data_IF_562759198896
#
_entry.id   IF_562759198896
#
_cell.length_a   1.000
_cell.length_b   1.000
_cell.length_c   1.000
_cell.angle_alpha   90.00
_cell.angle_beta   90.00
_cell.angle_gamma   90.00
#
_symmetry.space_group_name_H-M   'P 1'
#
loop_
_entity.id
_entity.type
_entity.pdbx_description
1 polymer ?
#
# COMPACT_ATOMS: atom_id res chain seq x y z
N UNK A 1 -21.60 -6.30 18.91
CA UNK A 1 -21.00 -5.17 20.40
C UNK A 1 -20.79 -4.27 19.96
N UNK A 2 -20.73 -3.11 20.43
CA UNK A 2 -19.90 -1.73 20.40
C UNK A 2 -18.43 -1.82 19.99
N UNK A 3 -18.28 -1.06 19.28
CA UNK A 3 -17.03 -0.94 18.43
C UNK A 3 -15.94 0.04 19.22
N UNK A 4 -14.95 -0.78 19.69
CA UNK A 4 -14.46 0.31 21.11
C UNK A 4 -12.89 1.05 20.05
N UNK A 5 -12.46 2.08 20.44
CA UNK A 5 -10.96 2.47 19.96
C UNK A 5 -9.96 2.04 19.99
N UNK A 6 -9.96 1.61 21.65
CA UNK A 6 -8.91 1.10 22.44
C UNK A 6 -9.18 -0.87 22.34
N UNK A 7 -8.62 -1.42 21.95
CA UNK A 7 -8.51 -2.87 21.96
C UNK A 7 -6.90 -3.54 21.47
N UNK A 8 -6.58 -4.49 21.77
CA UNK A 8 -6.19 -5.46 20.68
C UNK A 8 -6.39 -5.11 19.24
N UNK A 9 -5.69 -5.34 18.17
CA UNK A 9 -6.02 -5.23 17.20
C UNK A 9 -6.84 -6.63 16.69
N UNK A 10 -8.07 -6.03 16.19
CA UNK A 10 -9.10 -6.92 15.34
C UNK A 10 -9.03 -7.81 14.47
N UNK A 11 -7.97 -7.01 13.83
CA UNK A 11 -7.78 -7.36 12.14
C UNK A 11 -5.67 -7.35 11.98
N UNK A 12 -5.59 -8.45 11.75
CA UNK A 12 -4.24 -8.90 11.39
C UNK A 12 -3.33 -7.65 10.74
N UNK A 13 -1.99 -7.21 10.38
CA UNK A 13 -1.17 -6.40 9.84
C UNK A 13 -1.18 -7.11 7.99
N UNK A 14 -1.70 -7.85 8.07
CA UNK A 14 -1.32 -8.71 6.29
C UNK A 14 -3.28 -8.03 6.18
N UNK A 15 -4.21 -8.34 6.82
CA UNK A 15 -5.11 -7.77 6.12
C UNK A 15 -5.38 -6.41 6.15
N UNK A 16 -4.69 -5.92 7.02
CA UNK A 16 -4.79 -4.29 6.93
C UNK A 16 -3.88 -3.68 5.77
N UNK A 17 -2.98 -4.35 4.85
CA UNK A 17 -2.24 -4.31 4.26
C UNK A 17 -2.77 -4.53 3.13
N UNK A 18 -3.61 -5.52 2.77
CA UNK A 18 -4.61 -6.00 1.47
C UNK A 18 -5.19 -5.14 1.49
N UNK A 19 -6.06 -4.41 2.20
CA UNK A 19 -7.40 -3.73 2.49
C UNK A 19 -6.63 -2.49 1.18
N UNK A 20 -5.58 -1.67 2.06
CA UNK A 20 -5.13 -0.35 1.01
C UNK A 20 -4.14 -1.13 0.04
N UNK A 21 -3.98 -2.17 -0.46
CA UNK A 21 -3.38 -2.40 -1.34
C UNK A 21 -4.83 -2.51 -2.68
N UNK A 22 -5.96 -3.68 -2.24
CA UNK A 22 -7.15 -3.75 -3.15
C UNK A 22 -7.48 -2.41 -3.57
N UNK A 23 -7.77 -1.35 -3.33
CA UNK A 23 -8.10 -0.17 -2.90
C UNK A 23 -7.07 0.99 -3.77
N UNK A 24 -6.22 0.53 -3.97
CA UNK A 24 -4.97 1.50 -4.53
C UNK A 24 -4.69 2.38 -4.02
N UNK A 25 -4.88 2.40 -2.54
CA UNK A 25 -4.71 3.76 -1.31
C UNK A 25 -3.03 4.51 -2.02
N UNK A 26 -2.97 5.50 -1.71
CA UNK A 26 -1.65 6.03 -1.43
C UNK A 26 -0.97 5.41 -0.54
N UNK A 27 -1.02 4.93 0.38
CA UNK A 27 -1.03 4.41 1.95
C UNK A 27 -0.33 2.66 1.57
N UNK A 28 -0.97 2.31 0.25
CA UNK A 28 -0.43 0.82 0.59
C UNK A 28 0.99 0.59 0.84
N UNK A 29 2.07 0.92 -0.63
CA UNK A 29 3.65 1.57 -0.06
C UNK A 29 3.92 0.98 1.59
N UNK A 30 3.18 1.69 2.21
CA UNK A 30 3.67 2.07 3.73
C UNK A 30 2.81 1.71 4.32
N UNK A 31 1.90 0.60 4.17
CA UNK A 31 0.69 0.19 5.07
C UNK A 31 0.82 -0.62 6.61
N UNK A 32 2.37 -1.27 5.92
CA UNK A 32 2.45 -2.13 7.38
C UNK A 32 2.73 -0.82 8.60
N UNK A 33 3.72 0.04 8.39
CA UNK A 33 4.18 1.47 9.04
C UNK A 33 3.04 1.73 9.50
N UNK A 34 2.11 2.29 8.71
CA UNK A 34 0.72 3.10 9.40
C UNK A 34 0.11 1.73 10.43
N UNK A 35 0.17 0.36 9.80
CA UNK A 35 -0.58 -0.50 10.89
C UNK A 35 0.32 -0.54 12.26
N UNK A 36 1.30 -0.17 12.23
CA UNK A 36 2.08 0.41 13.60
C UNK A 36 2.27 1.05 14.15
N UNK A 37 1.96 2.05 13.39
CA UNK A 37 1.57 3.39 14.35
C UNK A 37 -0.01 3.96 15.32
N UNK A 38 -0.75 2.73 14.40
CA UNK A 38 -2.44 3.11 15.47
C UNK A 38 -1.75 1.74 16.46
N UNK A 39 -1.63 0.77 16.28
CA UNK A 39 -1.12 -0.16 17.11
C UNK A 39 -0.25 0.84 18.61
N UNK A 40 0.79 1.45 18.37
CA UNK A 40 1.72 2.48 19.57
C UNK A 40 1.23 3.23 19.98
N UNK A 41 -0.01 3.42 19.43
CA UNK A 41 -1.05 4.41 20.28
C UNK A 41 -1.96 3.56 20.94
N UNK A 42 -2.27 2.51 20.81
CA UNK A 42 -2.89 1.74 21.80
C UNK A 42 -3.81 1.70 20.97
N UNK A 43 -4.23 1.77 19.57
CA UNK A 43 -5.40 1.83 19.34
C UNK A 43 -5.88 0.61 18.66
N UNK A 44 -6.89 0.33 17.53
CA UNK A 44 -7.40 -0.83 17.17
C UNK A 44 -6.94 -0.40 15.46
N UNK A 45 -6.37 -0.92 14.94
CA UNK A 45 -6.25 -0.67 13.27
C UNK A 45 -7.43 -0.62 12.84
N UNK A 46 -8.26 -1.51 12.74
CA UNK A 46 -9.51 -1.93 11.56
C UNK A 46 -10.40 -0.25 11.79
N UNK A 47 -10.71 0.75 13.29
CA UNK A 47 -11.12 1.30 13.70
C UNK A 47 -10.53 2.35 13.24
N UNK A 48 -8.99 2.31 12.46
CA UNK A 48 -8.55 3.70 12.15
C UNK A 48 -8.56 3.67 10.51
N UNK A 49 -8.72 2.39 10.23
CA UNK A 49 -8.50 2.03 8.76
C UNK A 49 -10.12 2.64 8.40
N UNK A 50 -11.22 1.99 9.32
CA UNK A 50 -12.53 2.72 8.75
C UNK A 50 -13.46 3.71 8.37
N UNK A 51 -12.76 4.58 9.75
CA UNK A 51 -12.44 6.15 9.51
C UNK A 51 -11.89 6.98 7.93
N UNK A 52 -10.67 5.90 7.68
CA UNK A 52 -10.21 6.35 6.65
C UNK A 52 -11.07 6.27 5.25
N UNK A 53 -11.39 5.05 5.11
CA UNK A 53 -12.14 4.41 4.48
C UNK A 53 -13.44 5.24 4.14
N UNK A 54 -14.26 5.94 5.39
CA UNK A 54 -15.77 6.37 4.97
C UNK A 54 -15.12 8.21 4.97
N UNK A 55 -13.91 8.74 5.73
CA UNK A 55 -13.58 9.96 5.16
C UNK A 55 -12.86 10.74 3.12
N UNK A 56 -12.30 9.43 3.06
CA UNK A 56 -11.43 9.45 1.48
C UNK A 56 -11.65 8.46 0.89
N UNK A 57 -12.34 7.42 0.88
CA UNK A 57 -12.04 5.94 0.25
C UNK A 57 -10.34 5.12 0.07
N UNK A 58 -9.63 5.62 1.44
CA UNK A 58 -8.52 5.38 1.50
C UNK A 58 -7.49 6.14 0.92
N UNK A 59 -7.53 7.58 0.90
CA UNK A 59 -7.28 8.39 0.73
C UNK A 59 -6.92 8.78 -1.07
N UNK A 60 -8.21 8.17 -1.62
CA UNK A 60 -7.91 8.16 -2.90
C UNK A 60 -8.94 9.47 -3.63
N UNK A 61 -10.09 9.41 -2.79
CA UNK A 61 -11.17 10.62 -3.23
C UNK A 61 -11.00 11.84 -2.20
N UNK A 62 -11.81 12.75 -2.64
CA UNK A 62 -11.82 14.29 -2.03
C UNK A 62 -10.70 14.75 -2.08
N UNK A 63 -10.79 15.85 -0.72
CA UNK A 63 -9.71 16.67 -0.25
C UNK A 63 -8.22 15.51 0.30
N UNK A 64 -8.96 14.90 0.94
CA UNK A 64 -7.78 13.45 1.15
C UNK A 64 -6.48 14.12 -0.27
N UNK A 65 -6.63 13.32 -1.12
CA UNK A 65 -5.60 13.72 -2.22
C UNK A 65 -4.95 14.77 -2.14
N UNK A 66 -5.03 16.23 -1.48
CA UNK A 66 -4.49 17.04 -1.23
C UNK A 66 -3.81 17.04 -0.15
N UNK A 67 -4.89 17.13 0.89
CA UNK A 67 -3.99 17.10 2.51
C UNK A 67 -3.76 16.35 2.80
N UNK A 68 -3.65 14.94 2.35
CA UNK A 68 -2.71 13.39 3.16
C UNK A 68 -3.63 13.44 4.31
N UNK A 69 -4.74 13.74 4.55
CA UNK A 69 -5.53 14.15 5.94
C UNK A 69 -6.35 12.61 6.15
N UNK A 70 -5.44 11.35 6.96
CA UNK A 70 -6.04 10.12 7.36
C UNK A 70 -7.43 10.20 7.53
N UNK A 71 -8.00 11.69 8.35
CA UNK A 71 -9.72 12.05 8.78
C UNK A 71 -10.47 12.76 8.19
N UNK A 72 -10.09 13.52 7.89
CA UNK A 72 -10.20 14.59 6.84
C UNK A 72 -10.14 15.81 7.97
N UNK A 73 -9.77 15.91 8.70
CA UNK A 73 -9.62 16.52 10.26
C UNK A 73 -9.75 18.24 9.78
N UNK A 74 -10.39 18.95 10.36
CA UNK A 74 -10.49 20.68 10.25
C UNK A 74 -9.14 21.19 10.54
N UNK A 75 -9.08 21.18 11.59
CA UNK A 75 -7.45 21.55 12.34
C UNK A 75 -6.55 20.42 12.48
N UNK A 76 -5.11 20.33 12.74
CA UNK A 76 -4.26 19.50 13.27
C UNK A 76 -4.54 19.52 14.69
N UNK A 77 -4.60 18.55 15.63
CA UNK A 77 -4.29 18.12 16.98
C UNK A 77 -2.52 18.75 17.71
N UNK A 78 -1.64 18.51 16.91
CA UNK A 78 -0.58 19.03 16.84
C UNK A 78 -0.30 20.00 15.67
N UNK A 79 0.14 21.20 16.44
CA UNK A 79 -0.40 22.64 15.01
C UNK A 79 1.33 21.66 14.29
N UNK A 80 2.57 21.15 14.79
CA UNK A 80 3.69 21.34 14.62
C UNK A 80 3.51 19.64 13.02
N UNK A 81 2.45 18.96 12.88
CA UNK A 81 2.46 18.42 12.09
C UNK A 81 1.61 18.68 10.86
N UNK A 82 0.99 20.22 10.68
CA UNK A 82 0.34 20.45 10.11
C UNK A 82 1.76 21.43 8.98
N UNK A 83 1.09 21.29 7.97
CA UNK A 83 1.94 22.27 6.23
C UNK A 83 1.34 23.44 6.06
N UNK A 84 -0.02 23.62 6.16
CA UNK A 84 -1.06 24.57 5.70
C UNK A 84 -2.43 24.41 6.26
N UNK A 85 -3.37 25.29 5.67
CA UNK A 85 -5.15 24.83 5.56
C UNK A 85 -5.40 24.70 4.04
N UNK A 86 -6.21 23.92 4.29
CA UNK A 86 -7.03 23.99 2.57
C UNK A 86 -8.09 25.05 2.24
N UNK A 87 -7.96 25.41 1.00
CA UNK A 87 -9.24 26.69 0.93
C UNK A 87 -10.71 25.88 1.31
N UNK A 88 -10.91 24.68 2.02
CA UNK A 88 -12.24 24.11 2.22
C UNK A 88 -11.98 24.07 3.52
N UNK A 89 -11.12 24.26 4.08
CA UNK A 89 -10.65 24.44 5.83
C UNK A 89 -10.42 22.98 6.02
N UNK A 90 -9.20 22.47 5.81
CA UNK A 90 -9.24 21.13 6.13
C UNK A 90 -7.28 21.25 6.61
N UNK A 91 -7.00 20.64 7.53
CA UNK A 91 -5.57 20.81 7.78
C UNK A 91 -4.74 20.01 6.74
N UNK A 92 -3.68 20.52 6.22
CA UNK A 92 -2.80 19.75 5.41
C UNK A 92 -1.63 19.34 6.07
N UNK A 93 -1.09 18.15 5.37
CA UNK A 93 -0.33 17.26 6.28
C UNK A 93 0.94 17.21 5.57
N UNK A 94 2.11 17.14 6.21
CA UNK A 94 3.66 16.44 5.16
C UNK A 94 3.50 15.36 4.45
N UNK A 95 2.82 14.47 5.02
CA UNK A 95 2.77 12.50 4.79
C UNK A 95 1.36 12.26 5.29
N UNK A 96 1.31 10.91 5.17
CA UNK A 96 -0.09 10.19 5.91
C UNK A 96 0.03 10.01 6.96
N UNK A 97 1.41 9.74 7.58
CA UNK A 97 2.31 9.31 8.64
C UNK A 97 2.11 10.32 9.66
N UNK A 98 2.24 11.33 9.29
CA UNK A 98 1.82 12.76 10.37
C UNK A 98 0.73 12.64 10.40
N UNK A 99 -0.49 12.69 9.26
CA UNK A 99 -1.62 12.82 9.57
C UNK A 99 -2.31 11.79 10.87
N UNK A 100 -1.74 10.39 10.54
CA UNK A 100 -2.36 9.63 11.22
C UNK A 100 -1.87 9.62 12.68
N UNK A 101 -0.30 9.66 12.93
CA UNK A 101 -0.04 10.44 14.04
C UNK A 101 -1.20 11.00 14.73
N UNK A 102 -1.06 12.23 14.05
CA UNK A 102 -2.43 13.00 14.53
C UNK A 102 -3.70 12.74 14.65
N UNK A 103 -4.34 12.04 14.20
CA UNK A 103 -5.21 11.19 14.35
C UNK A 103 -5.67 10.39 15.72
N UNK A 104 -4.69 9.59 15.89
CA UNK A 104 -4.37 8.63 16.93
C UNK A 104 -4.66 9.55 18.12
N UNK A 105 -3.27 10.34 18.12
CA UNK A 105 -3.61 11.40 19.12
C UNK A 105 -5.20 12.26 19.89
N UNK A 106 -5.74 12.79 18.61
CA UNK A 106 -6.87 13.33 18.22
C UNK A 106 -7.79 12.69 18.67
N UNK A 107 -7.80 11.44 18.81
CA UNK A 107 -8.80 10.00 19.30
C UNK A 107 -8.38 9.56 20.75
N UNK A 108 -7.26 9.20 20.95
CA UNK A 108 -7.07 9.34 22.95
C UNK A 108 -6.84 10.35 23.62
N UNK A 109 -6.51 11.66 23.26
CA UNK A 109 -6.71 12.76 24.09
C UNK A 109 -7.88 13.45 23.59
N UNK A 110 -8.54 14.00 23.03
CA UNK A 110 -10.31 14.83 22.52
C UNK A 110 -11.34 13.67 22.85
N UNK A 111 -11.20 12.73 22.11
CA UNK A 111 -12.44 12.14 22.21
C UNK A 111 -12.47 10.77 23.02
N UNK A 112 -11.33 10.51 24.20
CA UNK A 112 -11.21 9.00 24.86
C UNK A 112 -10.81 9.98 26.30
N UNK A 113 -9.79 10.70 25.77
CA UNK A 113 -9.34 10.84 27.69
C UNK A 113 -10.40 12.28 28.12
N UNK A 114 -10.43 13.44 27.51
CA UNK A 114 -11.60 14.37 28.12
C UNK A 114 -12.97 14.23 27.94
N UNK A 115 -13.15 13.54 27.20
CA UNK A 115 -15.05 13.39 26.18
C UNK A 115 -15.31 11.72 27.10
N UNK A 116 -14.79 11.10 26.89
CA UNK A 116 -15.16 9.54 27.05
C UNK A 116 -15.80 8.82 26.08
N UNK A 117 -15.71 9.39 24.86
CA UNK A 117 -16.08 8.79 23.68
C UNK A 117 -15.45 7.46 22.96
N UNK A 118 -15.37 6.39 23.71
CA UNK A 118 -14.38 5.27 23.86
C UNK A 118 -14.99 4.45 22.61
N UNK A 119 -16.54 4.41 22.01
CA UNK A 119 -16.73 3.58 20.93
C UNK A 119 -16.83 4.32 19.48
N UNK A 120 -16.77 4.28 18.73
CA UNK A 120 -17.55 4.51 17.40
C UNK A 120 -18.76 5.46 17.49
N UNK A 121 -19.98 4.82 18.03
CA UNK A 121 -21.16 5.54 18.08
C UNK A 121 -21.09 6.42 19.42
N UNK A 122 -20.32 6.42 20.01
CA UNK A 122 -20.31 7.83 20.76
C UNK A 122 -19.69 8.83 20.24
N UNK A 123 -18.58 8.37 19.37
CA UNK A 123 -17.35 9.20 18.65
C UNK A 123 -18.11 10.09 17.41
N UNK A 124 -19.06 8.93 16.57
CA UNK A 124 -19.13 9.72 15.50
C UNK A 124 -20.01 10.84 15.36
N UNK A 125 -21.27 11.03 16.20
CA UNK A 125 -22.05 12.41 16.85
C UNK A 125 -21.22 13.38 16.76
N UNK A 126 -19.95 13.27 16.91
CA UNK A 126 -19.42 14.55 17.35
C UNK A 126 -17.86 14.90 16.28
N UNK A 127 -17.79 13.79 15.55
CA UNK A 127 -16.62 13.74 14.83
C UNK A 127 -17.20 14.44 13.28
N UNK A 128 -18.40 14.20 13.24
CA UNK A 128 -19.33 14.03 11.82
C UNK A 128 -21.09 14.31 12.28
N UNK A 129 -20.46 15.97 12.88
CA UNK A 129 -22.28 15.94 13.33
C UNK A 129 -22.97 16.17 12.45
N UNK A 130 -24.44 15.60 12.51
CA UNK A 130 -25.47 16.07 11.62
C UNK A 130 -25.69 17.66 11.19
N UNK A 131 -25.83 18.63 11.40
CA UNK A 131 -25.51 19.81 11.44
C UNK A 131 -24.91 20.22 9.98
N UNK A 132 -23.28 19.46 10.28
CA UNK A 132 -22.42 19.42 9.10
C UNK A 132 -23.00 18.85 7.84
N UNK A 133 -24.01 18.35 7.61
CA UNK A 133 -24.75 17.54 6.76
C UNK A 133 -24.32 16.04 6.66
N UNK A 134 -24.16 15.74 7.61
CA UNK A 134 -23.61 14.34 7.86
C UNK A 134 -24.76 13.31 8.21
N UNK A 135 -24.84 12.07 7.50
CA UNK A 135 -25.64 11.27 7.79
C UNK A 135 -24.69 10.41 9.06
N UNK A 136 -25.25 10.47 10.35
CA UNK A 136 -24.42 9.93 11.68
C UNK A 136 -24.64 8.62 11.54
N UNK A 137 -25.91 8.18 11.44
CA UNK A 137 -26.67 6.87 11.63
C UNK A 137 -25.53 5.88 10.72
N UNK A 138 -25.34 6.27 9.27
CA UNK A 138 -24.79 5.82 8.00
C UNK A 138 -23.68 6.05 8.10
N UNK A 139 -22.76 6.71 8.83
CA UNK A 139 -21.36 7.10 8.88
C UNK A 139 -20.88 5.43 10.04
N UNK A 140 -21.59 5.49 10.98
CA UNK A 140 -21.50 4.29 12.03
C UNK A 140 -21.89 2.93 11.52
N UNK A 141 -23.21 2.56 10.83
CA UNK A 141 -23.24 0.98 9.98
C UNK A 141 -22.06 1.19 8.48
N UNK A 142 -21.49 2.01 8.17
CA UNK A 142 -20.96 1.98 7.06
C UNK A 142 -19.41 1.33 8.03
N UNK A 143 -19.06 2.21 9.06
CA UNK A 143 -17.69 1.66 9.68
C UNK A 143 -17.71 0.49 10.03
N UNK A 144 -18.86 0.50 10.69
CA UNK A 144 -19.36 -1.15 11.63
C UNK A 144 -19.24 -2.01 10.53
N UNK A 145 -19.65 -2.08 9.41
CA UNK A 145 -19.65 -3.26 8.53
C UNK A 145 -18.19 -3.22 7.99
N UNK A 146 -17.43 -2.45 7.79
CA UNK A 146 -16.10 -2.35 7.05
C UNK A 146 -15.32 -3.18 7.91
N UNK A 147 -15.70 -3.56 9.39
CA UNK A 147 -15.12 -3.70 10.15
C UNK A 147 -15.66 -5.18 10.40
N UNK A 148 -16.52 -5.51 10.80
CA UNK A 148 -16.97 -6.72 10.62
C UNK A 148 -16.71 -7.92 9.26
N UNK A 149 -16.22 -6.95 8.09
CA UNK A 149 -15.99 -8.13 7.18
C UNK A 149 -14.78 -7.80 7.16
N UNK A 150 -13.91 -7.66 7.21
CA UNK A 150 -12.76 -7.59 7.44
C UNK A 150 -11.74 -8.26 8.17
N UNK A 151 -12.52 -8.66 9.75
CA UNK A 151 -12.81 -9.73 11.21
C UNK A 151 -12.98 -10.62 9.72
N UNK A 152 -13.90 -11.21 9.12
CA UNK A 152 -14.51 -12.23 8.70
C UNK A 152 -13.42 -12.68 7.38
N UNK A 153 -12.80 -11.46 6.76
CA UNK A 153 -11.93 -11.76 5.65
C UNK A 153 -10.35 -12.34 6.63
N UNK A 154 -9.96 -11.57 7.51
CA UNK A 154 -9.05 -11.91 7.89
C UNK A 154 -8.60 -13.65 8.94
N UNK A 155 -9.87 -13.76 9.34
CA UNK A 155 -10.33 -15.30 9.40
C UNK A 155 -10.37 -16.39 8.71
N UNK A 156 -10.36 -15.88 7.13
CA UNK A 156 -10.02 -16.66 6.20
C UNK A 156 -8.65 -17.10 5.91
N UNK A 157 -8.06 -18.32 5.86
CA UNK A 157 -6.54 -18.26 4.56
C UNK A 157 -6.56 -17.75 3.27
N UNK A 158 -5.50 -16.82 3.69
CA UNK A 158 -5.01 -15.81 2.24
C UNK A 158 -5.28 -17.08 1.66
N UNK A 159 -6.30 -16.85 0.26
CA UNK A 159 -6.37 -17.79 -1.19
C UNK A 159 -5.12 -17.89 -1.61
N UNK A 160 -4.50 -18.83 -2.24
CA UNK A 160 -3.03 -19.42 -2.59
C UNK A 160 -3.16 -17.97 -3.45
N UNK A 161 -1.89 -17.80 -3.67
CA UNK A 161 -1.63 -16.65 -4.92
C UNK A 161 -2.46 -16.75 -6.07
N UNK A 162 -3.05 -16.06 -6.11
CA UNK A 162 -4.26 -16.24 -7.93
C UNK A 162 -3.16 -15.35 -8.28
N UNK A 163 -2.56 -16.70 -9.34
CA UNK A 163 -1.82 -16.41 -10.67
C UNK A 163 -2.69 -15.10 -11.28
N UNK A 164 -1.96 -14.14 -11.65
CA UNK A 164 -3.28 -13.24 -12.25
C UNK A 164 -3.15 -13.54 -13.77
N UNK A 165 -4.03 -13.26 -14.53
CA UNK A 165 -3.95 -13.68 -16.08
C UNK A 165 -2.30 -12.96 -16.59
N UNK A 166 -2.22 -11.87 -16.16
CA UNK A 166 -0.59 -10.98 -16.76
C UNK A 166 0.39 -12.42 -16.09
N UNK A 167 0.81 -13.37 -14.78
CA UNK A 167 1.19 -14.00 -14.40
C UNK A 167 1.32 -15.50 -15.35
N UNK A 168 0.09 -16.26 -15.60
CA UNK A 168 0.04 -16.94 -16.27
C UNK A 168 0.33 -16.77 -17.70
N UNK A 169 -0.01 -15.46 -18.11
CA UNK A 169 0.67 -14.97 -20.02
C UNK A 169 2.30 -15.18 -19.96
N UNK A 170 2.88 -14.56 -18.80
CA UNK A 170 3.95 -14.68 -18.97
C UNK A 170 4.69 -15.80 -18.83
N UNK A 171 4.48 -16.77 -17.60
CA UNK A 171 4.76 -17.74 -17.97
C UNK A 171 4.93 -18.51 -18.74
N UNK A 172 3.39 -18.94 -19.83
CA UNK A 172 3.28 -19.32 -20.67
C UNK A 172 4.27 -18.77 -22.00
N UNK A 173 4.74 -17.22 -21.59
CA UNK A 173 5.86 -16.71 -22.70
C UNK A 173 7.53 -17.32 -22.79
N UNK A 174 7.75 -17.33 -21.02
CA UNK A 174 8.72 -17.98 -20.75
C UNK A 174 8.76 -19.59 -21.45
N UNK A 175 7.76 -19.97 -21.06
CA UNK A 175 7.50 -21.74 -21.23
C UNK A 175 7.91 -21.93 -22.80
N UNK A 176 6.86 -21.14 -23.42
CA UNK A 176 7.89 -21.20 -25.28
C UNK A 176 9.15 -21.08 -25.43
N UNK A 177 10.20 -20.30 -24.82
CA UNK A 177 11.27 -20.38 -24.85
C UNK A 177 12.41 -21.70 -23.82
N UNK A 178 12.02 -22.29 -23.64
CA UNK A 178 12.13 -23.21 -22.76
C UNK A 178 12.63 -23.10 -21.20
N UNK A 179 12.01 -21.43 -20.98
CA UNK A 179 12.55 -20.84 -19.59
C UNK A 179 11.53 -20.40 -18.79
N UNK A 180 12.12 -20.72 -17.52
CA UNK A 180 10.88 -20.38 -16.34
C UNK A 180 11.28 -18.84 -15.89
N UNK A 181 10.14 -17.73 -16.00
CA UNK A 181 9.83 -16.96 -14.88
C UNK A 181 9.49 -16.96 -13.77
N UNK A 182 10.59 -15.88 -12.81
CA UNK A 182 11.03 -15.77 -11.74
C UNK A 182 11.02 -14.48 -11.28
N UNK A 183 10.03 -13.93 -10.78
CA UNK A 183 9.55 -12.54 -10.14
C UNK A 183 11.01 -11.84 -9.43
N UNK A 184 11.26 -12.65 -8.47
CA UNK A 184 12.22 -12.42 -7.70
C UNK A 184 13.59 -11.91 -8.47
N UNK A 185 13.76 -12.60 -9.27
CA UNK A 185 14.96 -12.56 -10.04
C UNK A 185 15.28 -11.13 -10.67
N UNK A 186 16.82 -10.79 -10.57
CA UNK A 186 17.14 -9.68 -11.23
C UNK A 186 16.53 -9.21 -12.79
N UNK A 187 17.07 -10.20 -13.63
CA UNK A 187 17.39 -10.42 -14.87
C UNK A 187 15.68 -10.00 -15.42
N UNK A 188 14.21 -10.72 -14.80
CA UNK A 188 13.24 -10.28 -14.70
C UNK A 188 12.67 -9.53 -14.16
N UNK A 189 13.17 -8.92 -13.16
CA UNK A 189 13.13 -7.54 -12.30
C UNK A 189 13.47 -6.05 -13.20
N UNK A 190 14.86 -6.64 -14.25
CA UNK A 190 14.93 -5.30 -15.53
C UNK A 190 14.30 -5.61 -16.38
N UNK A 191 13.73 -6.61 -16.83
CA UNK A 191 12.92 -6.85 -18.37
C UNK A 191 11.88 -6.24 -17.66
N UNK A 192 11.18 -6.09 -16.39
CA UNK A 192 9.99 -5.23 -16.14
C UNK A 192 10.38 -4.04 -16.29
N UNK A 193 11.35 -3.33 -15.52
CA UNK A 193 11.63 -2.35 -15.15
C UNK A 193 11.79 -1.72 -16.72
N UNK A 194 12.93 -2.01 -17.62
CA UNK A 194 12.49 -1.52 -19.06
C UNK A 194 11.64 -1.36 -19.93
N UNK A 195 10.77 -2.43 -19.91
CA UNK A 195 9.51 -2.55 -20.22
C UNK A 195 8.66 -1.76 -19.97
N UNK A 196 8.29 -1.18 -18.22
CA UNK A 196 8.15 0.47 -18.02
C UNK A 196 8.69 1.41 -18.31
N UNK A 197 10.04 1.52 -18.97
CA UNK A 197 10.39 2.42 -19.42
C UNK A 197 10.82 2.62 -21.06
N UNK A 198 9.85 2.18 -21.30
CA UNK A 198 10.06 2.35 -22.69
C UNK A 198 10.93 1.27 -23.65
N UNK A 199 11.61 0.90 -23.02
CA UNK A 199 12.99 -0.08 -24.09
C UNK A 199 12.67 -1.42 -23.88
N UNK A 200 11.73 -1.73 -24.39
CA UNK A 200 11.26 -3.34 -24.00
C UNK A 200 12.46 -4.27 -24.50
N UNK A 201 12.43 -5.37 -23.86
CA UNK A 201 14.05 -6.41 -24.49
C UNK A 201 12.93 -7.58 -25.22
N UNK A 202 11.71 -7.26 -24.96
CA UNK A 202 10.55 -8.27 -25.90
C UNK A 202 10.57 -9.44 -25.26
N UNK A 203 10.18 -10.73 -26.30
CA UNK A 203 9.63 -11.97 -25.09
C UNK A 203 11.26 -13.07 -25.16
N UNK A 204 11.64 -13.72 -24.15
CA UNK A 204 12.55 -14.54 -23.83
C UNK A 204 13.02 -15.29 -25.00
N UNK A 205 14.04 -15.81 -25.68
CA UNK A 205 14.08 -16.94 -26.65
C UNK A 205 15.46 -17.82 -25.92
N UNK A 206 15.68 -17.34 -24.76
CA UNK A 206 15.88 -18.43 -23.85
C UNK A 206 16.08 -18.72 -22.74
N UNK A 207 16.71 -19.67 -22.05
CA UNK A 207 17.03 -19.91 -20.22
C UNK A 207 18.06 -18.92 -20.35
N UNK A 208 18.02 -18.76 -19.01
CA UNK A 208 19.23 -18.24 -18.49
C UNK A 208 20.58 -18.91 -18.53
N UNK A 209 21.61 -18.78 -19.11
CA UNK A 209 22.68 -19.38 -19.41
C UNK A 209 24.03 -18.78 -18.76
N UNK A 210 25.26 -19.65 -18.33
CA UNK A 210 26.18 -19.25 -18.34
C UNK A 210 27.31 -19.40 -18.89
N UNK A 211 28.44 -18.24 -19.32
CA UNK A 211 29.61 -17.83 -19.94
C UNK A 211 30.51 -17.90 -19.35
N UNK A 212 31.87 -18.00 -19.71
CA UNK A 212 33.24 -17.32 -19.44
C UNK A 212 33.79 -16.92 -20.29
N UNK A 213 33.97 -15.74 -19.87
CA UNK A 213 35.35 -14.30 -20.72
C UNK A 213 36.68 -14.61 -19.93
N UNK A 214 37.64 -14.98 -20.15
CA UNK A 214 39.17 -14.72 -19.62
C UNK A 214 38.90 -14.91 -18.00
N UNK A 215 37.84 -16.24 -17.59
CA UNK A 215 38.61 -16.50 -16.45
C UNK A 215 37.39 -15.91 -15.60
N UNK A 216 36.87 -14.65 -16.12
CA UNK A 216 35.11 -14.36 -15.62
C UNK A 216 34.09 -15.01 -15.91
N UNK A 217 33.63 -15.41 -15.11
CA UNK A 217 31.66 -15.87 -15.48
C UNK A 217 30.55 -14.87 -15.47
N UNK A 218 30.09 -14.61 -16.38
CA UNK A 218 28.70 -14.09 -16.40
C UNK A 218 27.09 -14.63 -16.34
N UNK A 219 26.07 -14.44 -16.43
CA UNK A 219 25.22 -15.33 -17.22
C UNK A 219 24.39 -14.45 -17.24
N UNK A 220 23.93 -14.92 -18.89
CA UNK A 220 23.14 -14.24 -19.74
C UNK A 220 22.13 -14.71 -19.92
N UNK A 221 20.98 -13.68 -20.47
CA UNK A 221 19.81 -14.55 -21.00
C UNK A 221 19.40 -13.49 -22.16
N UNK A 222 19.01 -14.14 -23.56
CA UNK A 222 18.59 -14.08 -24.89
C UNK A 222 17.14 -13.51 -25.23
N UNK A 223 17.53 -12.03 -25.13
CA UNK A 223 15.55 -11.39 -25.14
C UNK A 223 15.13 -11.10 -27.24
N UNK A 224 14.34 -10.56 -27.50
CA UNK A 224 13.78 -10.76 -29.00
C UNK A 224 14.87 -9.75 -29.26
N UNK A 225 14.35 -8.50 -28.32
CA UNK A 225 15.47 -7.38 -28.83
C UNK A 225 16.94 -6.80 -28.41
N UNK A 226 17.33 -7.91 -27.17
CA UNK A 226 18.69 -7.68 -26.86
C UNK A 226 19.14 -8.84 -25.95
N UNK A 227 20.74 -8.95 -25.76
CA UNK A 227 21.13 -9.78 -24.97
C UNK A 227 21.59 -9.30 -23.25
N UNK A 228 20.81 -9.77 -22.32
CA UNK A 228 21.31 -9.31 -21.07
C UNK A 228 22.51 -9.86 -20.39
N UNK A 229 23.22 -9.66 -19.45
CA UNK A 229 24.45 -10.33 -18.92
C UNK A 229 24.91 -9.36 -17.74
N UNK A 230 25.37 -10.43 -16.48
CA UNK A 230 25.71 -10.08 -15.31
C UNK A 230 26.95 -10.56 -15.20
N UNK A 231 27.86 -10.34 -14.88
CA UNK A 231 28.89 -11.24 -13.78
C UNK A 231 28.78 -11.63 -12.76
N UNK A 232 29.26 -12.94 -12.47
CA UNK A 232 29.09 -13.80 -11.13
C UNK A 232 30.33 -14.00 -10.03
N UNK A 233 29.82 -12.98 -9.12
CA UNK A 233 28.47 -12.91 -8.34
C UNK A 233 27.86 -11.69 -8.18
N UNK A 234 27.96 -11.03 -9.04
CA UNK A 234 27.55 -9.77 -9.35
C UNK A 234 25.92 -9.74 -10.09
N UNK A 235 25.20 -10.19 -9.65
CA UNK A 235 24.31 -10.14 -10.51
C UNK A 235 23.01 -9.31 -10.53
N UNK A 236 23.08 -8.08 -10.00
CA UNK A 236 22.34 -6.62 -9.55
C UNK A 236 23.15 -5.86 -10.71
N UNK A 237 24.50 -6.12 -11.70
CA UNK A 237 25.39 -5.01 -12.64
C UNK A 237 24.79 -5.93 -13.67
N UNK A 238 23.61 -5.44 -14.38
CA UNK A 238 22.98 -6.05 -15.75
C UNK A 238 23.30 -5.01 -16.80
N UNK A 239 24.31 -5.24 -17.44
CA UNK A 239 24.49 -5.26 -19.13
C UNK A 239 23.72 -5.48 -20.07
N UNK A 240 23.79 -4.82 -21.37
CA UNK A 240 23.10 -4.98 -22.69
C UNK A 240 24.16 -4.71 -23.55
N UNK A 241 23.98 -6.40 -23.92
CA UNK A 241 24.82 -6.36 -25.64
C UNK A 241 24.94 -4.91 -26.51
N UNK A 242 23.58 -4.92 -26.64
CA UNK A 242 23.67 -3.11 -27.43
C UNK A 242 24.28 -1.75 -27.07
N UNK A 243 24.59 -2.11 -25.90
CA UNK A 243 25.64 -1.31 -25.16
C UNK A 243 26.95 -1.24 -25.47
N UNK A 244 27.28 -2.65 -25.26
CA UNK A 244 28.58 -2.88 -25.64
C UNK A 244 28.86 -2.70 -27.12
N UNK A 245 27.82 -2.37 -28.19
CA UNK A 245 28.30 -2.81 -29.55
C UNK A 245 27.78 -1.48 -30.07
N UNK A 246 27.79 -0.46 -29.52
CA UNK A 246 27.65 1.54 -29.33
C UNK A 246 29.49 1.81 -29.65
N UNK A 247 30.02 1.41 -29.23
CA UNK A 247 31.49 1.34 -29.51
C UNK A 247 31.90 1.06 -30.33
#
# INVERSE_FOLDING_TARGET
MAVTFRSQPRISQAQFVRVLEQFRSPCAPIAAECYQIVCDHGLDPAVALGFFAHESTFGTKGVAVETLSWGNVRTAFRPERAVGVHPRNFAIFRNWQDSLHDWCERINERYINQRGLDTVEKAIPVYAPADDNNNVQRYIEHVTTLIDNWIAADDQPLPAPQTSLRDTLLDATFAAAQAQYHPEQAFHQYMLSELRAGRSLGNPLSEQQRVTVDGQAYVIQVFALDTIYAPVPRWSEIGRLSTLLKR
#
